data_IF_444387747561
#
_entry.id   IF_444387747561
#
_cell.length_a   1.000
_cell.length_b   1.000
_cell.length_c   1.000
_cell.angle_alpha   90.00
_cell.angle_beta   90.00
_cell.angle_gamma   90.00
#
_symmetry.space_group_name_H-M   'P 1'
#
loop_
_entity.id
_entity.type
_entity.pdbx_description
1 polymer ?
#
# COMPACT_ATOMS: atom_id res chain seq x y z
N UNK A 1 10.58 0.22 -7.83
CA UNK A 1 9.47 0.50 -6.91
C UNK A 1 9.08 2.29 -7.68
N UNK A 2 8.21 2.58 -7.50
CA UNK A 2 7.47 3.65 -8.62
C UNK A 2 7.29 5.00 -7.43
N UNK A 3 8.38 6.26 -8.57
CA UNK A 3 7.99 7.19 -7.82
C UNK A 3 6.67 8.27 -8.21
N UNK A 4 5.99 8.42 -7.24
CA UNK A 4 4.63 9.16 -7.70
C UNK A 4 5.13 10.66 -6.94
N UNK A 5 5.22 11.58 -7.94
CA UNK A 5 5.32 12.70 -7.76
C UNK A 5 3.66 13.20 -7.70
N UNK A 6 3.54 13.93 -6.46
CA UNK A 6 2.14 14.37 -6.41
C UNK A 6 2.13 16.16 -6.45
N UNK A 7 1.88 16.74 -7.86
CA UNK A 7 1.36 18.11 -7.86
C UNK A 7 0.43 18.51 -6.98
N UNK A 8 0.57 20.06 -5.67
CA UNK A 8 -0.36 20.80 -5.32
C UNK A 8 0.57 22.20 -5.80
N UNK A 9 -0.94 23.03 -6.72
CA UNK A 9 -0.25 24.42 -7.25
C UNK A 9 -0.49 25.47 -6.19
N UNK A 10 -0.40 25.76 -5.54
CA UNK A 10 -0.27 26.89 -4.04
C UNK A 10 -0.51 27.88 -5.04
N UNK A 11 -1.62 28.72 -5.17
CA UNK A 11 -1.70 30.33 -5.18
C UNK A 11 -2.97 30.25 -4.55
N UNK A 12 -2.95 30.99 -3.53
CA UNK A 12 -3.86 31.34 -2.50
C UNK A 12 -4.45 32.82 -3.02
N UNK A 13 -5.80 32.38 -3.00
CA UNK A 13 -6.60 34.16 -2.80
C UNK A 13 -8.25 33.43 -2.27
N UNK A 14 -8.80 34.18 -1.47
CA UNK A 14 -9.80 33.63 -0.19
C UNK A 14 -10.81 34.31 -0.93
N UNK A 15 -11.98 33.11 -1.46
CA UNK A 15 -13.37 34.00 -1.90
C UNK A 15 -14.37 33.21 -1.18
N UNK A 16 -15.65 33.69 -0.84
CA UNK A 16 -16.36 32.68 -0.32
C UNK A 16 -17.98 33.34 -1.07
N UNK A 17 -18.22 31.81 -1.15
CA UNK A 17 -19.58 31.39 -2.26
C UNK A 17 -20.24 30.26 -2.35
N UNK A 18 -21.51 29.70 -2.64
CA UNK A 18 -21.75 28.68 -2.65
C UNK A 18 -21.58 27.80 -3.86
N UNK A 19 -21.69 26.57 -3.80
CA UNK A 19 -21.99 25.80 -4.93
C UNK A 19 -23.37 24.79 -5.44
N UNK A 20 -23.59 25.27 -6.63
CA UNK A 20 -24.74 24.20 -7.09
C UNK A 20 -23.98 23.23 -7.98
N UNK A 21 -24.41 21.95 -8.04
CA UNK A 21 -25.01 21.21 -9.02
C UNK A 21 -23.82 20.59 -9.74
N UNK A 22 -23.88 19.37 -10.19
CA UNK A 22 -23.65 18.54 -11.33
C UNK A 22 -22.91 18.65 -12.81
N UNK A 23 -21.55 18.71 -13.24
CA UNK A 23 -20.89 18.61 -14.02
C UNK A 23 -20.63 17.26 -14.59
N UNK A 24 -20.62 16.23 -15.94
CA UNK A 24 -20.14 15.41 -15.84
C UNK A 24 -18.36 15.47 -16.72
N UNK A 25 -17.54 15.11 -16.13
CA UNK A 25 -16.12 15.37 -16.62
C UNK A 25 -15.84 13.66 -17.49
N UNK A 26 -15.65 15.03 -19.24
CA UNK A 26 -15.27 14.10 -20.19
C UNK A 26 -13.63 14.40 -20.18
N UNK A 27 -13.00 13.75 -20.06
CA UNK A 27 -11.77 13.50 -20.77
C UNK A 27 -10.49 14.73 -20.11
N UNK A 28 -9.65 14.39 -19.17
CA UNK A 28 -8.76 15.11 -18.85
C UNK A 28 -7.71 14.31 -18.39
N UNK A 29 -6.40 14.30 -19.95
CA UNK A 29 -5.07 13.73 -19.85
C UNK A 29 -4.62 13.84 -18.80
N UNK A 30 -4.28 13.42 -17.88
CA UNK A 30 -3.25 13.27 -16.53
C UNK A 30 -1.82 12.98 -17.45
N UNK A 31 -0.84 13.69 -17.60
CA UNK A 31 0.61 13.13 -17.96
C UNK A 31 1.37 12.50 -16.85
N UNK A 32 1.23 11.37 -16.92
CA UNK A 32 2.07 10.62 -15.88
C UNK A 32 3.23 9.83 -16.45
N UNK A 33 4.13 10.47 -15.62
CA UNK A 33 5.17 9.80 -15.98
C UNK A 33 5.46 8.31 -15.24
N UNK A 34 5.59 7.09 -15.45
CA UNK A 34 5.35 6.56 -14.77
C UNK A 34 7.41 5.79 -15.64
N UNK A 35 8.33 5.44 -14.56
CA UNK A 35 9.44 4.68 -15.23
C UNK A 35 9.37 3.10 -14.41
N UNK A 36 9.47 2.65 -15.23
CA UNK A 36 9.61 1.05 -15.41
C UNK A 36 10.83 0.91 -15.74
N UNK A 37 12.00 0.35 -14.93
CA UNK A 37 13.29 -0.28 -14.84
C UNK A 37 13.50 -2.03 -15.21
N UNK A 38 13.67 -1.80 -15.98
CA UNK A 38 13.88 -3.35 -16.65
C UNK A 38 15.57 -3.88 -16.08
N UNK A 39 15.72 -4.88 -16.27
CA UNK A 39 17.31 -5.43 -15.51
C UNK A 39 17.07 -5.77 -17.05
N UNK A 40 18.38 -5.27 -17.69
CA UNK A 40 19.40 -6.47 -19.18
C UNK A 40 20.52 -6.61 -18.11
N UNK A 41 21.30 -8.16 -18.75
CA UNK A 41 22.21 -8.40 -18.23
C UNK A 41 23.04 -8.39 -19.69
N UNK A 42 24.45 -7.93 -18.86
CA UNK A 42 25.59 -7.74 -19.97
C UNK A 42 26.75 -8.96 -20.23
N UNK A 43 27.06 -9.19 -20.85
CA UNK A 43 28.67 -10.41 -20.90
C UNK A 43 29.75 -10.11 -20.40
N UNK A 44 30.67 -10.78 -20.34
CA UNK A 44 31.81 -10.67 -19.37
C UNK A 44 32.89 -10.65 -20.29
N UNK A 45 33.98 -10.08 -20.14
CA UNK A 45 35.01 -9.49 -21.08
C UNK A 45 36.24 -10.52 -20.74
N UNK A 46 36.54 -11.35 -21.14
CA UNK A 46 38.54 -11.87 -20.98
C UNK A 46 39.87 -10.91 -20.83
N UNK A 47 40.54 -11.73 -20.29
CA UNK A 47 41.95 -11.52 -19.81
C UNK A 47 42.80 -11.69 -21.33
N UNK A 48 44.00 -10.86 -21.92
CA UNK A 48 44.66 -11.54 -22.10
C UNK A 48 45.91 -10.59 -22.40
N UNK A 49 47.73 -11.01 -21.72
CA UNK A 49 48.48 -10.21 -21.13
C UNK A 49 49.62 -10.49 -22.74
N UNK A 50 50.59 -9.55 -22.74
CA UNK A 50 51.87 -10.21 -24.07
C UNK A 50 53.20 -8.71 -24.06
N UNK A 51 53.59 -8.62 -23.10
CA UNK A 51 55.02 -8.72 -23.88
C UNK A 51 56.01 -7.97 -24.00
N UNK A 52 57.24 -7.83 -23.61
CA UNK A 52 58.59 -7.56 -24.96
C UNK A 52 59.49 -6.22 -25.16
N UNK A 53 60.68 -5.60 -24.57
CA UNK A 53 61.04 -4.59 -24.88
C UNK A 53 62.11 -5.07 -26.21
N UNK A 54 63.63 -4.38 -26.48
CA UNK A 54 64.52 -3.81 -25.06
C UNK A 54 65.20 -2.61 -26.13
N UNK A 55 65.93 -1.67 -25.32
CA UNK A 55 67.10 -1.24 -26.14
C UNK A 55 68.04 -0.26 -25.37
N UNK A 56 69.64 -0.93 -25.64
CA UNK A 56 70.43 -0.42 -24.69
C UNK A 56 71.13 0.86 -24.89
N UNK A 57 72.33 1.55 -23.58
CA UNK A 57 73.69 2.08 -24.22
C UNK A 57 73.37 3.59 -23.97
N UNK A 58 74.56 4.59 -23.64
CA UNK A 58 75.94 3.96 -22.67
C UNK A 58 76.59 5.31 -22.39
N UNK A 59 77.50 5.39 -21.93
CA UNK A 59 78.41 6.30 -21.55
C UNK A 59 78.45 7.96 -21.44
N UNK A 60 80.01 8.81 -20.55
CA UNK A 60 80.39 8.80 -19.38
C UNK A 60 80.65 10.35 -19.30
N UNK A 61 81.26 10.25 -17.86
CA UNK A 61 82.09 11.03 -17.40
C UNK A 61 82.30 12.93 -17.44
N UNK A 62 82.14 13.48 -16.63
CA UNK A 62 83.12 13.93 -15.77
C UNK A 62 83.42 14.83 -15.07
N UNK A 63 84.33 15.18 -13.93
CA UNK A 63 84.05 16.05 -12.53
C UNK A 63 84.08 17.51 -13.09
N UNK A 64 83.74 18.72 -12.18
CA UNK A 64 84.61 19.67 -12.08
C UNK A 64 83.51 20.47 -10.80
N UNK A 65 84.81 20.71 -9.94
CA UNK A 65 84.62 21.40 -8.73
C UNK A 65 84.96 22.86 -8.87
N UNK A 66 83.29 24.16 -8.02
CA UNK A 66 83.95 25.33 -8.49
C UNK A 66 82.71 25.98 -7.73
N UNK A 67 83.25 26.11 -6.23
CA UNK A 67 82.40 27.21 -5.09
C UNK A 67 81.55 28.21 -5.69
N UNK A 68 80.53 28.47 -5.23
CA UNK A 68 79.68 29.53 -4.63
C UNK A 68 78.76 29.40 -4.41
N UNK A 69 78.98 29.98 -2.82
CA UNK A 69 77.67 30.10 -1.75
C UNK A 69 76.78 30.92 -2.56
N UNK A 70 75.38 30.60 -3.25
CA UNK A 70 74.43 31.56 -3.62
C UNK A 70 73.58 30.88 -2.55
N UNK A 71 73.03 31.35 -1.59
CA UNK A 71 71.73 31.64 -0.64
C UNK A 71 70.74 32.05 -1.56
N UNK A 72 70.08 30.73 -2.80
CA UNK A 72 68.72 31.35 -2.97
C UNK A 72 67.89 30.58 -2.07
N UNK A 73 66.87 31.57 -1.52
CA UNK A 73 65.62 31.37 -0.63
C UNK A 73 64.81 30.72 -1.21
N UNK A 74 64.44 29.31 -1.82
CA UNK A 74 63.62 28.07 -2.10
C UNK A 74 62.47 28.58 -0.98
N UNK A 75 61.47 29.13 -1.43
CA UNK A 75 60.42 29.87 -1.24
C UNK A 75 59.49 28.10 -1.78
N UNK A 76 59.38 27.48 -0.45
CA UNK A 76 58.85 25.68 -0.18
C UNK A 76 57.06 26.45 -0.66
N UNK A 77 56.62 26.39 -1.40
CA UNK A 77 55.46 26.47 -1.70
C UNK A 77 54.74 25.05 -1.25
N UNK A 78 54.25 24.78 0.12
CA UNK A 78 53.65 23.81 0.54
C UNK A 78 52.45 23.57 -0.34
N UNK A 79 52.35 22.61 -1.56
CA UNK A 79 51.35 22.55 -2.44
C UNK A 79 50.46 21.40 -0.78
N UNK A 80 49.36 22.48 -0.99
CA UNK A 80 48.40 21.83 0.05
C UNK A 80 47.99 21.00 -0.74
N UNK A 81 47.94 19.98 -1.28
CA UNK A 81 47.22 19.32 -1.05
C UNK A 81 45.85 18.88 -0.85
N UNK A 82 44.83 19.75 -1.37
CA UNK A 82 43.64 19.48 -0.67
C UNK A 82 43.36 18.08 -1.35
N UNK A 83 42.92 17.34 0.06
CA UNK A 83 42.43 16.39 0.00
C UNK A 83 40.90 16.62 -0.14
N UNK A 84 40.40 16.49 -1.78
CA UNK A 84 39.09 16.15 -1.79
C UNK A 84 38.96 14.83 -1.14
N UNK A 85 37.16 15.43 -0.07
CA UNK A 85 37.00 13.99 0.96
C UNK A 85 36.38 13.27 -0.27
N UNK A 86 36.80 11.96 -0.09
CA UNK A 86 35.92 10.91 -1.09
C UNK A 86 34.62 10.76 -1.58
N UNK A 87 34.75 10.72 -3.15
CA UNK A 87 33.34 10.59 -3.60
C UNK A 87 32.76 9.79 -2.85
N UNK A 88 31.34 10.25 -2.57
CA UNK A 88 30.35 9.41 -1.76
C UNK A 88 30.34 8.44 -2.86
N UNK A 89 29.07 6.79 -2.40
CA UNK A 89 28.94 5.64 -2.78
C UNK A 89 28.05 6.03 -3.65
N UNK A 90 28.04 5.62 -5.27
CA UNK A 90 27.35 6.02 -6.69
C UNK A 90 25.62 5.24 -5.82
N UNK A 91 25.10 5.93 -6.33
CA UNK A 91 23.38 6.00 -6.39
C UNK A 91 22.94 5.10 -7.14
N UNK A 92 21.89 4.72 -7.64
CA UNK A 92 20.91 4.33 -8.60
C UNK A 92 19.78 5.30 -8.92
N UNK A 93 19.46 5.88 -7.79
CA UNK A 93 18.63 6.78 -8.70
C UNK A 93 18.98 8.00 -7.59
N UNK A 94 18.97 9.30 -7.92
CA UNK A 94 18.36 10.44 -7.30
C UNK A 94 17.51 11.23 -7.81
N UNK A 95 16.42 11.62 -6.58
CA UNK A 95 15.80 12.96 -6.68
C UNK A 95 15.97 14.31 -6.08
N UNK A 96 15.70 15.41 -6.90
CA UNK A 96 16.10 16.81 -6.48
C UNK A 96 15.56 17.57 -6.79
N UNK A 97 15.39 18.59 -6.43
CA UNK A 97 15.09 20.49 -6.50
C UNK A 97 13.61 19.81 -5.91
N UNK A 98 13.22 19.54 -4.79
CA UNK A 98 12.36 19.21 -4.89
C UNK A 98 11.86 19.42 -2.94
N UNK A 99 10.63 19.40 -2.19
CA UNK A 99 10.17 19.35 -0.85
C UNK A 99 9.91 17.76 -0.86
N UNK A 100 11.48 17.18 -0.26
CA UNK A 100 10.93 15.94 0.39
C UNK A 100 11.10 15.77 1.72
N UNK A 101 9.61 15.48 2.00
CA UNK A 101 9.42 14.97 3.49
C UNK A 101 9.70 13.45 4.22
N UNK A 102 11.07 13.67 5.06
CA UNK A 102 11.11 12.40 5.59
C UNK A 102 10.80 12.09 6.27
N UNK A 103 10.04 12.25 7.15
CA UNK A 103 9.24 12.28 8.10
C UNK A 103 10.03 11.69 9.56
N UNK A 104 10.97 11.89 9.45
CA UNK A 104 12.09 11.90 10.45
C UNK A 104 12.42 13.16 11.06
N UNK A 105 12.29 13.00 12.77
CA UNK A 105 12.68 14.57 13.52
C UNK A 105 13.88 15.19 13.50
N UNK A 106 14.69 14.82 13.15
CA UNK A 106 16.38 15.07 13.25
C UNK A 106 16.16 15.59 11.92
N UNK A 107 16.15 15.48 10.09
CA UNK A 107 16.40 15.67 9.27
C UNK A 107 15.27 16.89 8.88
N UNK A 108 14.18 16.75 9.12
CA UNK A 108 12.85 17.68 8.74
C UNK A 108 12.89 17.51 6.81
N UNK A 109 12.05 18.30 6.20
CA UNK A 109 11.96 18.13 4.76
C UNK A 109 13.61 18.52 4.20
N UNK A 110 13.75 18.17 3.44
CA UNK A 110 14.92 17.97 2.32
C UNK A 110 14.84 18.48 0.95
N UNK A 111 16.03 18.70 0.23
CA UNK A 111 15.79 19.27 -1.37
C UNK A 111 15.70 17.68 -1.77
N UNK A 112 16.73 16.73 -1.53
CA UNK A 112 16.72 15.52 -2.56
C UNK A 112 17.30 14.46 -1.84
N UNK A 113 17.12 13.01 -2.45
CA UNK A 113 17.32 11.56 -1.92
C UNK A 113 17.99 11.52 -2.99
N UNK A 114 19.06 10.03 -2.38
CA UNK A 114 20.18 9.65 -3.03
C UNK A 114 19.47 8.08 -2.90
N UNK A 115 19.42 7.19 -3.51
CA UNK A 115 18.51 5.75 -3.66
C UNK A 115 19.61 4.82 -4.38
N UNK A 116 20.25 3.55 -3.24
CA UNK A 116 20.50 2.54 -4.11
C UNK A 116 20.08 1.19 -3.59
N UNK A 117 19.91 0.22 -4.38
CA UNK A 117 19.44 -0.94 -4.32
C UNK A 117 17.80 -1.10 -3.80
N UNK A 118 16.96 0.05 -3.95
CA UNK A 118 15.51 0.20 -3.36
C UNK A 118 15.83 0.48 -1.64
N UNK A 119 16.75 1.01 -1.73
CA UNK A 119 17.32 1.97 -0.07
C UNK A 119 17.25 3.70 -0.17
N UNK A 120 16.87 4.32 0.46
CA UNK A 120 17.67 5.84 0.67
C UNK A 120 18.78 5.78 1.65
N UNK A 121 20.03 6.17 0.74
CA UNK A 121 21.40 6.19 1.22
C UNK A 121 21.69 7.76 1.36
N UNK A 122 20.95 8.33 1.06
CA UNK A 122 21.16 9.80 1.58
C UNK A 122 20.17 10.73 1.31
N UNK A 123 20.34 11.79 2.01
CA UNK A 123 18.96 12.85 2.52
C UNK A 123 19.49 14.19 2.50
N UNK A 124 19.02 14.92 1.63
CA UNK A 124 19.66 16.42 2.08
C UNK A 124 19.78 17.96 1.26
N UNK A 125 20.24 18.51 1.25
CA UNK A 125 20.54 19.60 -0.11
C UNK A 125 21.07 19.13 -1.27
N UNK A 126 20.24 19.72 -2.33
CA UNK A 126 20.23 19.17 -4.05
C UNK A 126 22.02 18.95 -3.72
N UNK A 127 23.20 19.81 -3.58
CA UNK A 127 24.92 19.86 -4.05
C UNK A 127 24.84 18.50 -3.25
N UNK A 128 24.87 18.24 -2.46
CA UNK A 128 25.08 17.61 -1.81
C UNK A 128 24.66 16.11 -1.91
N UNK A 129 23.84 15.54 -2.16
CA UNK A 129 22.91 14.70 -2.72
C UNK A 129 23.40 14.70 -4.04
N UNK A 130 23.46 15.41 -5.36
CA UNK A 130 23.91 15.42 -6.23
C UNK A 130 25.62 14.54 -6.60
N UNK A 131 26.32 14.65 -5.39
CA UNK A 131 28.13 13.90 -5.52
C UNK A 131 27.67 12.74 -5.51
N UNK A 132 26.30 11.93 -5.48
CA UNK A 132 25.75 10.80 -5.68
C UNK A 132 26.16 9.93 -6.95
N UNK A 133 25.67 10.91 -7.73
CA UNK A 133 25.57 10.89 -9.31
C UNK A 133 27.18 9.82 -10.05
N UNK A 134 26.63 8.80 -10.89
CA UNK A 134 27.52 8.31 -11.34
C UNK A 134 26.81 7.57 -12.76
N UNK A 135 27.88 7.28 -13.56
CA UNK A 135 27.28 6.83 -14.85
C UNK A 135 26.11 5.86 -14.48
N UNK A 136 25.10 5.87 -14.97
CA UNK A 136 24.00 5.00 -15.44
C UNK A 136 22.92 5.50 -14.07
N UNK A 137 23.28 6.36 -13.28
CA UNK A 137 22.18 6.89 -11.80
C UNK A 137 21.37 7.78 -12.73
N UNK A 138 19.72 7.29 -12.77
CA UNK A 138 18.79 8.14 -13.08
C UNK A 138 18.46 9.49 -11.83
N UNK A 139 18.49 10.55 -12.85
CA UNK A 139 18.06 11.69 -11.83
C UNK A 139 17.00 12.33 -12.13
N UNK A 140 16.27 12.51 -11.49
CA UNK A 140 15.06 13.61 -11.21
C UNK A 140 14.79 14.16 -10.69
N UNK A 141 14.47 15.50 -11.66
CA UNK A 141 14.38 16.77 -11.27
C UNK A 141 13.00 16.68 -10.96
N UNK A 142 12.43 17.38 -9.59
CA UNK A 142 10.92 17.72 -8.93
C UNK A 142 10.69 18.56 -9.13
N UNK A 143 11.20 19.86 -9.65
CA UNK A 143 10.51 21.22 -10.33
C UNK A 143 9.91 21.87 -8.56
N UNK A 144 10.30 21.67 -7.55
CA UNK A 144 9.40 22.31 -6.33
C UNK A 144 8.25 21.47 -5.84
N UNK A 145 8.03 19.96 -6.69
CA UNK A 145 7.29 19.33 -5.86
C UNK A 145 7.71 18.28 -5.02
N UNK A 146 6.57 18.02 -4.13
CA UNK A 146 6.71 17.52 -2.79
C UNK A 146 6.90 15.65 -3.31
N UNK A 147 7.96 15.00 -2.73
CA UNK A 147 8.07 13.77 -2.23
C UNK A 147 7.68 13.46 -1.03
N UNK A 148 6.65 12.41 -0.40
CA UNK A 148 6.46 11.86 0.91
C UNK A 148 6.88 10.70 1.01
N UNK A 149 6.48 9.92 1.97
CA UNK A 149 6.77 8.40 2.46
C UNK A 149 5.52 8.00 1.60
N UNK A 150 6.21 6.94 0.87
CA UNK A 150 4.30 5.97 0.76
C UNK A 150 3.48 5.32 1.33
N UNK A 151 2.27 6.21 1.54
CA UNK A 151 1.12 5.48 2.56
C UNK A 151 1.48 4.01 2.40
N UNK A 152 1.21 3.75 3.77
CA UNK A 152 0.82 2.06 4.13
C UNK A 152 -0.28 2.08 4.78
N UNK A 153 -1.47 0.86 4.55
CA UNK A 153 -2.74 0.50 4.85
C UNK A 153 -2.37 -0.77 5.70
N UNK A 154 -2.70 -0.66 7.07
CA UNK A 154 -2.62 -1.69 8.22
C UNK A 154 -3.26 -2.34 8.29
N UNK A 155 -4.82 -2.27 7.52
CA UNK A 155 -5.69 -3.27 7.79
C UNK A 155 -6.47 -3.41 6.31
N UNK A 156 -5.82 -4.40 5.82
CA UNK A 156 -6.40 -4.16 4.39
C UNK A 156 -7.26 -5.61 4.38
N UNK A 157 -8.23 -5.80 3.80
CA UNK A 157 -9.41 -6.99 3.31
C UNK A 157 -9.51 -7.06 2.34
N UNK A 158 -10.56 -6.39 1.40
CA UNK A 158 -10.55 -6.17 -0.02
C UNK A 158 -11.15 -4.59 -0.76
N UNK A 159 -10.85 -4.36 -1.75
CA UNK A 159 -11.57 -3.39 -2.44
C UNK A 159 -13.26 -3.02 -2.41
N UNK A 160 -14.04 -2.05 -1.98
CA UNK A 160 -15.14 -2.39 -2.32
C UNK A 160 -16.36 -2.88 -1.08
N UNK A 161 -15.42 -3.68 -0.28
CA UNK A 161 -15.85 -4.20 1.19
C UNK A 161 -16.86 -5.34 0.49
N UNK A 162 -16.85 -5.81 -0.46
CA UNK A 162 -17.50 -7.38 -0.51
C UNK A 162 -18.25 -7.13 -2.04
N UNK A 163 -19.17 -8.62 -1.66
CA UNK A 163 -20.94 -8.56 -2.58
C UNK A 163 -21.69 -7.99 -2.22
N UNK A 164 -23.03 -7.83 -2.56
CA UNK A 164 -24.40 -7.69 -2.10
C UNK A 164 -24.70 -6.19 -3.10
N UNK A 165 -25.66 -5.40 -2.52
CA UNK A 165 -26.42 -4.26 -2.85
C UNK A 165 -24.97 -3.37 -2.56
N UNK A 166 -24.78 -2.49 -3.43
CA UNK A 166 -23.51 -1.63 -3.01
C UNK A 166 -24.16 -0.05 -2.15
N UNK A 167 -23.76 0.05 -0.89
CA UNK A 167 -23.97 1.25 0.25
C UNK A 167 -23.08 1.78 -0.08
N UNK A 168 -21.83 1.95 -0.69
CA UNK A 168 -20.84 3.30 -0.53
C UNK A 168 -20.86 4.57 -0.83
N UNK A 169 -22.40 5.12 -2.11
CA UNK A 169 -22.68 5.88 -2.29
C UNK A 169 -23.46 6.13 -1.29
N UNK A 170 -24.30 5.20 -0.14
CA UNK A 170 -25.43 6.11 0.24
C UNK A 170 -25.17 7.57 1.76
N UNK A 171 -26.16 8.24 1.45
CA UNK A 171 -25.80 9.70 2.90
C UNK A 171 -27.26 9.55 3.44
N UNK A 172 -28.30 8.67 3.49
CA UNK A 172 -29.29 8.88 3.81
C UNK A 172 -30.17 7.27 3.92
N UNK A 173 -30.63 7.03 5.08
CA UNK A 173 -31.23 6.02 5.21
C UNK A 173 -32.49 5.80 4.32
N UNK A 174 -33.18 6.62 3.28
CA UNK A 174 -34.21 6.38 2.68
C UNK A 174 -32.75 5.80 1.42
N UNK A 175 -31.99 6.21 1.14
CA UNK A 175 -31.11 5.93 -0.37
C UNK A 175 -30.72 4.12 -0.03
N UNK A 176 -30.29 4.22 1.80
CA UNK A 176 -29.95 2.31 1.70
C UNK A 176 -31.29 1.93 2.18
N UNK A 177 -32.36 2.22 2.00
CA UNK A 177 -33.71 1.35 2.53
C UNK A 177 -34.30 1.30 0.84
N UNK A 178 -33.96 2.08 -0.23
CA UNK A 178 -34.35 2.49 -1.58
C UNK A 178 -33.39 1.43 -2.22
N UNK A 179 -32.13 0.93 -1.87
CA UNK A 179 -31.55 0.02 -2.42
C UNK A 179 -31.47 -1.07 -1.91
N UNK A 180 -31.76 -1.56 -1.53
CA UNK A 180 -32.44 -2.65 -0.79
C UNK A 180 -33.67 -3.51 -1.11
N UNK A 181 -34.56 -2.27 -1.27
CA UNK A 181 -35.91 -2.54 -1.56
C UNK A 181 -35.75 -2.96 -3.37
N UNK A 182 -34.99 -2.12 -4.06
CA UNK A 182 -34.62 -2.51 -5.56
C UNK A 182 -34.03 -3.91 -5.12
N UNK A 183 -33.43 -4.06 -4.95
CA UNK A 183 -32.53 -5.66 -4.89
C UNK A 183 -33.69 -6.55 -4.16
N UNK A 184 -34.61 -6.37 -3.44
CA UNK A 184 -35.42 -7.28 -3.16
C UNK A 184 -36.57 -7.22 -4.59
N UNK A 185 -37.11 -6.47 -4.95
CA UNK A 185 -37.79 -6.32 -6.26
C UNK A 185 -37.27 -7.10 -7.14
N UNK A 186 -35.68 -7.22 -7.96
CA UNK A 186 -35.51 -8.09 -8.88
C UNK A 186 -34.69 -9.68 -8.09
N UNK A 187 -35.17 -9.70 -6.75
CA UNK A 187 -35.02 -11.22 -6.29
C UNK A 187 -36.51 -12.27 -5.82
N UNK A 188 -36.04 -13.31 -6.29
CA UNK A 188 -37.41 -14.19 -5.82
C UNK A 188 -37.80 -13.91 -4.62
N UNK A 189 -39.25 -13.80 -4.70
CA UNK A 189 -40.14 -13.76 -2.80
C UNK A 189 -39.13 -15.17 -2.49
N UNK A 190 -38.84 -14.70 -1.17
CA UNK A 190 -38.35 -15.58 0.14
C UNK A 190 -36.66 -15.57 -0.21
N UNK A 191 -35.89 -14.87 -1.25
CA UNK A 191 -35.05 -14.96 -1.61
C UNK A 191 -34.43 -14.23 -0.76
N UNK A 192 -32.68 -13.98 -0.55
CA UNK A 192 -31.88 -13.62 0.42
C UNK A 192 -31.31 -12.24 -0.23
N UNK A 193 -31.66 -11.13 0.11
CA UNK A 193 -30.49 -10.02 -0.11
C UNK A 193 -29.48 -9.84 1.34
N UNK A 194 -28.27 -9.47 0.11
CA UNK A 194 -27.10 -9.04 1.38
C UNK A 194 -26.61 -7.74 0.37
N UNK A 195 -26.20 -7.29 1.67
CA UNK A 195 -25.07 -5.47 1.17
C UNK A 195 -24.27 -6.04 1.00
N UNK A 196 -23.31 -5.45 0.37
CA UNK A 196 -21.79 -4.70 0.93
C UNK A 196 -21.35 -4.37 2.02
N UNK A 197 -19.91 -4.32 2.46
CA UNK A 197 -19.65 -3.83 4.06
C UNK A 197 -19.25 -2.65 3.94
N UNK A 198 -19.01 -1.89 2.47
CA UNK A 198 -18.05 -0.67 2.48
C UNK A 198 -18.96 0.81 2.50
N UNK A 199 -19.73 0.54 3.76
CA UNK A 199 -20.68 1.95 4.42
C UNK A 199 -20.58 1.72 5.86
N UNK A 200 -20.85 2.90 6.29
CA UNK A 200 -21.19 3.03 7.53
C UNK A 200 -21.98 3.93 7.99
N UNK A 201 -22.84 3.77 9.22
CA UNK A 201 -23.74 4.57 9.78
C UNK A 201 -23.58 6.36 9.48
N UNK A 202 -22.25 5.63 9.98
CA UNK A 202 -21.80 7.77 10.31
C UNK A 202 -22.02 8.66 9.29
N UNK A 203 -21.94 8.08 8.00
CA UNK A 203 -22.11 8.86 6.91
C UNK A 203 -23.20 8.94 6.56
N UNK A 204 -24.31 8.81 6.79
CA UNK A 204 -25.77 8.93 6.52
C UNK A 204 -26.39 10.44 7.96
N UNK A 205 -27.04 10.90 7.10
CA UNK A 205 -27.80 11.88 7.48
C UNK A 205 -28.25 11.88 9.03
N UNK A 206 -28.88 10.74 9.34
CA UNK A 206 -29.44 10.20 10.69
C UNK A 206 -28.50 9.42 11.56
N UNK A 207 -27.41 8.97 11.79
CA UNK A 207 -26.16 8.77 12.31
C UNK A 207 -26.54 7.35 12.97
N UNK A 208 -27.27 6.30 12.02
CA UNK A 208 -27.69 5.12 13.08
C UNK A 208 -28.30 4.16 12.13
N UNK A 209 -28.07 2.98 12.47
CA UNK A 209 -28.13 1.84 11.63
C UNK A 209 -29.44 1.32 10.92
N UNK A 210 -30.17 0.91 10.06
CA UNK A 210 -30.99 0.80 9.57
C UNK A 210 -31.38 -0.92 10.61
N UNK A 211 -32.46 -0.80 11.26
CA UNK A 211 -32.92 -2.10 12.31
C UNK A 211 -34.03 -2.41 11.70
N UNK A 212 -34.20 -3.57 12.22
CA UNK A 212 -35.11 -4.52 11.61
C UNK A 212 -36.61 -4.35 11.18
N UNK A 213 -37.60 -2.92 11.68
CA UNK A 213 -38.20 -2.47 11.64
C UNK A 213 -38.25 -2.03 10.17
N UNK A 214 -37.08 -1.30 9.83
CA UNK A 214 -36.89 -0.43 8.64
C UNK A 214 -36.61 -1.72 7.56
N UNK A 215 -36.10 -2.20 7.77
CA UNK A 215 -35.74 -3.70 6.72
C UNK A 215 -37.15 -4.17 6.28
N UNK A 216 -38.00 -4.45 7.39
CA UNK A 216 -39.51 -5.59 7.11
C UNK A 216 -40.17 -4.15 6.11
N UNK A 217 -40.09 -3.13 5.98
CA UNK A 217 -41.05 -2.25 5.50
C UNK A 217 -39.99 -2.11 4.20
N UNK A 218 -38.68 -2.14 3.54
CA UNK A 218 -37.98 -2.16 2.76
C UNK A 218 -38.18 -3.46 1.91
N UNK A 219 -38.15 -4.36 2.09
CA UNK A 219 -38.30 -5.67 1.72
C UNK A 219 -39.24 -6.65 2.74
N UNK A 220 -40.61 -6.40 2.63
CA UNK A 220 -41.60 -7.65 4.06
C UNK A 220 -41.54 -8.87 3.20
N UNK A 221 -41.03 -9.32 2.02
CA UNK A 221 -41.02 -10.67 1.63
C UNK A 221 -39.89 -11.44 1.43
N UNK A 222 -38.66 -10.78 1.89
CA UNK A 222 -37.29 -11.49 1.28
C UNK A 222 -36.78 -11.54 2.71
N UNK A 223 -35.57 -12.56 2.90
CA UNK A 223 -34.62 -12.32 4.37
C UNK A 223 -33.44 -11.08 3.64
N UNK A 224 -33.44 -10.33 4.58
CA UNK A 224 -32.97 -8.76 4.64
C UNK A 224 -31.09 -8.96 5.48
N UNK A 225 -30.15 -9.64 5.02
CA UNK A 225 -29.01 -9.26 5.97
C UNK A 225 -28.27 -7.63 5.06
N UNK A 226 -27.97 -6.91 6.21
CA UNK A 226 -26.94 -5.74 5.73
C UNK A 226 -25.87 -5.72 6.97
N UNK A 227 -24.94 -6.12 5.59
CA UNK A 227 -23.31 -6.25 6.49
C UNK A 227 -22.48 -4.87 6.49
N UNK A 228 -22.31 -4.70 7.74
CA UNK A 228 -22.04 -3.24 8.55
C UNK A 228 -20.33 -4.03 9.53
N UNK A 229 -19.54 -3.63 8.38
CA UNK A 229 -18.02 -4.03 8.63
C UNK A 229 -17.93 -5.90 8.57
N UNK A 230 -16.82 -5.91 9.51
CA UNK A 230 -16.40 -7.26 9.47
C UNK A 230 -17.30 -7.82 10.85
N UNK A 231 -18.04 -7.38 11.62
CA UNK A 231 -18.57 -7.70 12.90
C UNK A 231 -20.09 -7.51 13.80
N UNK A 232 -20.84 -7.02 12.17
CA UNK A 232 -22.30 -6.79 12.77
C UNK A 232 -22.84 -6.93 11.52
N UNK A 233 -24.18 -7.78 11.70
CA UNK A 233 -24.93 -7.69 10.98
C UNK A 233 -26.85 -7.43 11.46
N UNK A 234 -27.08 -6.80 10.55
CA UNK A 234 -28.68 -6.53 10.93
C UNK A 234 -29.77 -7.09 10.05
N UNK A 235 -30.56 -7.46 9.98
CA UNK A 235 -31.40 -8.70 10.09
C UNK A 235 -32.83 -8.36 9.80
N UNK A 236 -33.41 -8.67 9.19
CA UNK A 236 -35.39 -8.31 9.53
C UNK A 236 -35.77 -9.71 9.71
N UNK A 237 -36.92 -9.40 10.01
CA UNK A 237 -37.95 -10.70 10.67
C UNK A 237 -37.62 -11.68 9.67
N UNK A 238 -37.84 -11.91 7.76
CA UNK A 238 -37.44 -13.06 7.25
C UNK A 238 -36.47 -13.67 7.83
N UNK A 239 -35.60 -12.88 8.01
CA UNK A 239 -34.08 -13.17 8.02
C UNK A 239 -33.78 -14.31 9.07
N UNK A 240 -34.31 -13.49 10.17
CA UNK A 240 -34.11 -13.51 11.90
C UNK A 240 -35.10 -15.27 12.05
N UNK A 241 -35.84 -15.67 11.07
CA UNK A 241 -36.65 -16.79 10.82
C UNK A 241 -35.88 -17.72 10.05
N UNK A 242 -35.01 -17.21 8.91
CA UNK A 242 -34.41 -18.17 7.96
C UNK A 242 -33.38 -18.65 8.80
N UNK A 243 -32.81 -18.12 9.71
CA UNK A 243 -31.37 -18.60 10.46
C UNK A 243 -31.69 -18.94 11.70
N UNK A 244 -33.19 -19.26 12.30
CA UNK A 244 -33.45 -19.98 13.54
C UNK A 244 -33.21 -18.95 14.69
N UNK A 245 -33.12 -17.50 14.82
CA UNK A 245 -32.83 -16.58 15.58
C UNK A 245 -33.96 -16.18 16.21
N UNK A 246 -34.20 -16.76 17.19
CA UNK A 246 -36.03 -16.65 18.10
C UNK A 246 -36.15 -15.53 18.80
N UNK A 247 -36.96 -15.30 19.46
CA UNK A 247 -37.15 -13.70 19.81
C UNK A 247 -36.72 -13.70 21.41
N UNK A 248 -36.44 -15.09 22.32
CA UNK A 248 -35.71 -15.46 23.36
C UNK A 248 -34.07 -15.94 23.40
N UNK A 249 -33.40 -15.43 21.97
CA UNK A 249 -32.33 -16.17 21.73
C UNK A 249 -31.44 -15.28 22.90
N UNK A 250 -30.79 -15.79 23.49
CA UNK A 250 -29.70 -15.51 24.51
C UNK A 250 -28.46 -14.87 24.19
N UNK A 251 -27.85 -13.56 24.17
CA UNK A 251 -26.70 -13.17 23.56
C UNK A 251 -25.37 -14.35 23.86
N UNK A 252 -24.65 -14.94 23.04
CA UNK A 252 -23.62 -15.61 23.57
C UNK A 252 -22.34 -15.00 24.00
N UNK A 253 -21.32 -16.06 24.89
CA UNK A 253 -20.23 -15.04 25.11
C UNK A 253 -19.50 -14.16 24.22
N UNK A 254 -18.86 -13.46 24.48
CA UNK A 254 -18.40 -12.91 22.87
C UNK A 254 -18.84 -12.13 22.07
N UNK A 255 -20.61 -12.46 21.82
CA UNK A 255 -21.32 -11.46 20.97
C UNK A 255 -22.76 -10.71 21.87
N UNK A 256 -22.99 -10.46 20.91
CA UNK A 256 -24.08 -9.10 21.80
C UNK A 256 -25.35 -9.57 20.36
N UNK A 257 -27.10 -9.67 21.35
CA UNK A 257 -28.18 -9.91 20.19
C UNK A 257 -28.75 -8.65 20.41
N UNK A 258 -28.78 -7.73 19.59
CA UNK A 258 -29.93 -6.26 19.84
C UNK A 258 -31.21 -6.57 20.04
N UNK A 259 -31.93 -5.57 21.25
CA UNK A 259 -33.37 -5.65 21.37
C UNK A 259 -33.71 -3.85 21.09
N UNK A 260 -35.15 -3.83 20.74
CA UNK A 260 -35.66 -2.13 20.82
C UNK A 260 -36.02 -2.48 22.38
N UNK A 261 -36.41 -1.17 23.13
CA UNK A 261 -37.13 -0.99 24.35
C UNK A 261 -38.26 -1.94 24.87
N UNK A 262 -38.63 -2.19 23.82
CA UNK A 262 -39.80 -3.45 24.09
C UNK A 262 -39.90 -4.72 24.53
N UNK A 263 -37.81 -4.81 24.30
CA UNK A 263 -37.65 -6.50 24.44
C UNK A 263 -37.37 -7.07 23.12
N UNK A 264 -38.43 -6.57 22.15
CA UNK A 264 -38.11 -7.58 20.62
C UNK A 264 -36.84 -7.53 19.98
N UNK A 265 -36.22 -8.49 19.22
CA UNK A 265 -35.16 -8.21 18.67
C UNK A 265 -35.23 -7.29 17.63
N UNK A 266 -34.19 -6.37 18.03
CA UNK A 266 -34.04 -5.40 16.56
C UNK A 266 -33.36 -5.80 15.31
N UNK A 267 -32.86 -6.96 14.89
CA UNK A 267 -32.06 -7.44 14.19
C UNK A 267 -30.79 -7.30 14.47
N UNK A 268 -30.23 -6.60 15.12
CA UNK A 268 -28.89 -6.25 15.34
C UNK A 268 -27.92 -7.75 16.04
N UNK A 269 -26.97 -8.29 15.47
CA UNK A 269 -26.30 -9.48 15.65
C UNK A 269 -24.54 -8.72 15.85
N UNK A 270 -23.96 -8.86 16.69
CA UNK A 270 -22.90 -7.97 16.95
C UNK A 270 -22.13 -9.38 17.46
N UNK A 271 -20.54 -9.68 16.41
CA UNK A 271 -19.76 -10.16 17.19
C UNK A 271 -19.92 -11.75 16.85
N UNK A 272 -19.68 -12.80 17.49
CA UNK A 272 -20.13 -14.46 18.01
C UNK A 272 -21.74 -14.27 17.56
N UNK A 273 -22.68 -13.17 17.98
CA UNK A 273 -23.91 -13.12 17.53
C UNK A 273 -24.32 -13.58 16.46
N UNK A 274 -23.30 -13.15 15.60
CA UNK A 274 -23.45 -13.25 13.82
C UNK A 274 -23.52 -14.72 12.84
N UNK A 275 -22.37 -15.30 14.05
CA UNK A 275 -22.05 -16.79 13.95
C UNK A 275 -23.43 -17.68 13.03
N UNK A 276 -24.41 -18.27 13.52
CA UNK A 276 -25.37 -18.57 13.00
C UNK A 276 -25.59 -17.94 11.37
N UNK A 277 -25.87 -16.99 11.07
CA UNK A 277 -26.00 -16.54 10.02
C UNK A 277 -24.97 -16.90 9.06
N UNK A 278 -25.27 -17.66 7.71
CA UNK A 278 -24.45 -18.28 6.82
C UNK A 278 -24.61 -17.66 5.82
N UNK A 279 -23.55 -16.45 5.40
CA UNK A 279 -24.66 -15.94 4.18
C UNK A 279 -23.46 -16.71 3.00
N UNK A 280 -24.49 -16.49 1.75
CA UNK A 280 -23.28 -17.53 -0.06
C UNK A 280 -21.92 -17.07 0.32
N UNK A 281 -21.44 -17.80 -0.05
CA UNK A 281 -19.97 -17.08 -1.00
C UNK A 281 -20.40 -16.30 -2.20
N UNK A 282 -19.85 -15.12 -2.21
CA UNK A 282 -19.37 -14.56 -3.77
C UNK A 282 -19.09 -15.80 -4.78
N UNK A 283 -20.06 -15.55 -5.55
CA UNK A 283 -19.57 -16.13 -6.83
C UNK A 283 -18.73 -15.18 -7.52
N UNK A 284 -17.50 -15.06 -7.51
CA UNK A 284 -16.52 -14.43 -7.81
C UNK A 284 -16.10 -15.02 -9.42
N UNK A 285 -16.07 -14.03 -10.56
CA UNK A 285 -15.55 -14.61 -11.83
C UNK A 285 -14.44 -14.69 -12.40
N UNK A 286 -13.65 -15.32 -12.77
CA UNK A 286 -12.53 -15.21 -13.68
C UNK A 286 -11.48 -15.72 -12.51
N UNK A 287 -10.03 -15.27 -12.80
CA UNK A 287 -9.02 -16.21 -11.99
C UNK A 287 -8.73 -15.40 -10.50
N UNK A 288 -8.64 -16.23 -9.20
CA UNK A 288 -8.27 -15.34 -8.21
C UNK A 288 -7.13 -14.66 -8.06
N UNK A 289 -6.41 -14.92 -8.53
CA UNK A 289 -5.08 -14.50 -8.43
C UNK A 289 -5.06 -12.71 -9.70
N UNK A 290 -6.09 -12.94 -10.65
CA UNK A 290 -5.64 -11.99 -11.35
C UNK A 290 -7.05 -11.07 -10.57
N UNK A 291 -7.61 -11.65 -9.87
CA UNK A 291 -8.70 -10.69 -9.34
C UNK A 291 -7.67 -9.60 -8.09
N UNK A 292 -7.40 -10.86 -7.06
CA UNK A 292 -6.36 -9.76 -6.41
C UNK A 292 -5.06 -9.17 -6.68
N UNK A 293 -5.03 -9.48 -7.85
CA UNK A 293 -3.58 -8.19 -8.51
C UNK A 293 -4.78 -7.22 -8.70
N UNK A 294 -5.80 -7.25 -9.79
CA UNK A 294 -6.70 -5.87 -9.84
C UNK A 294 -6.75 -5.22 -8.73
N UNK A 295 -6.99 -5.82 -7.20
CA UNK A 295 -7.23 -4.84 -6.58
C UNK A 295 -6.19 -3.83 -6.15
N UNK A 296 -4.63 -4.84 -5.68
CA UNK A 296 -3.52 -4.40 -5.12
C UNK A 296 -3.18 -3.33 -6.21
N UNK A 297 -3.59 -3.39 -7.34
CA UNK A 297 -3.50 -2.43 -8.81
C UNK A 297 -3.88 -1.23 -8.67
N UNK A 298 -4.56 -1.84 -8.32
CA UNK A 298 -5.56 -0.27 -8.19
C UNK A 298 -5.07 0.54 -6.65
N UNK A 299 -4.99 -0.08 -5.26
CA UNK A 299 -4.32 0.32 -4.57
C UNK A 299 -3.22 1.23 -4.84
N UNK A 300 -2.41 0.33 -5.34
CA UNK A 300 -0.96 1.06 -6.08
C UNK A 300 -1.45 2.39 -6.60
N UNK A 301 -2.32 2.22 -7.27
CA UNK A 301 -2.39 3.51 -8.26
C UNK A 301 -2.96 5.27 -7.52
N UNK A 302 -3.67 4.94 -6.00
CA UNK A 302 -3.95 5.28 -5.23
C UNK A 302 -2.64 6.15 -4.66
N UNK A 303 -1.40 5.68 -4.64
CA UNK A 303 0.43 5.96 -4.33
C UNK A 303 -0.06 5.28 -2.58
N UNK A 304 -0.52 4.14 -2.49
CA UNK A 304 -0.26 2.74 -1.52
C UNK A 304 0.70 2.07 -2.05
N UNK A 305 1.95 2.08 -1.18
CA UNK A 305 3.28 1.30 -1.35
C UNK A 305 3.35 0.01 -0.40
N UNK A 306 2.49 -0.45 0.71
CA UNK A 306 2.55 -1.43 2.00
C UNK A 306 0.91 -1.52 2.07
N UNK A 307 0.54 -2.92 1.96
CA UNK A 307 -0.52 -3.49 2.59
C UNK A 307 -0.28 -4.57 3.75
N UNK A 308 -1.34 -4.41 4.82
CA UNK A 308 -1.34 -5.80 5.72
C UNK A 308 -1.96 -6.25 5.85
N UNK A 309 -2.26 -7.52 5.48
CA UNK A 309 -3.29 -8.33 5.53
C UNK A 309 -3.58 -8.64 6.60
N UNK A 310 -4.68 -8.51 7.39
CA UNK A 310 -5.10 -9.10 8.82
C UNK A 310 -5.86 -10.83 8.68
N UNK A 311 -5.28 -11.46 9.19
CA UNK A 311 -6.26 -12.81 9.11
C UNK A 311 -6.79 -13.44 8.12
N UNK A 312 -5.53 -13.63 7.10
CA UNK A 312 -5.83 -13.89 5.45
C UNK A 312 -5.40 -15.84 6.06
N UNK A 313 -6.36 -16.66 4.95
CA UNK A 313 -6.11 -18.16 5.31
C UNK A 313 -4.58 -18.26 4.91
N UNK A 314 -4.93 -19.17 4.55
CA UNK A 314 -3.69 -20.23 3.74
C UNK A 314 -3.84 -20.33 2.61
N UNK A 315 -4.97 -20.42 1.71
CA UNK A 315 -5.48 -20.86 0.53
C UNK A 315 -4.93 -18.87 -0.20
N UNK A 316 -5.54 -17.55 0.75
CA UNK A 316 -4.97 -16.58 0.25
C UNK A 316 -3.58 -16.21 0.27
N UNK A 317 -2.86 -16.56 1.44
CA UNK A 317 -1.16 -16.41 1.23
C UNK A 317 -0.57 -17.35 -0.09
N UNK A 318 -1.20 -18.54 -0.68
CA UNK A 318 -0.78 -18.91 -1.27
C UNK A 318 -0.92 -18.18 -2.90
N UNK A 319 -2.38 -17.36 -3.10
CA UNK A 319 -2.35 -16.54 -4.46
C UNK A 319 -0.92 -14.90 -4.26
N UNK A 320 -0.96 -14.52 -3.05
CA UNK A 320 0.02 -13.77 -2.59
C UNK A 320 1.75 -14.14 -2.90
N UNK A 321 1.90 -15.35 -2.59
CA UNK A 321 2.99 -16.24 -2.89
C UNK A 321 3.16 -16.58 -4.22
N UNK A 322 2.21 -16.78 -5.32
CA UNK A 322 1.93 -16.51 -6.13
C UNK A 322 2.45 -15.56 -7.23
N UNK A 323 1.55 -14.50 -6.92
CA UNK A 323 2.18 -13.20 -7.39
C UNK A 323 3.45 -12.63 -7.16
N UNK A 324 4.15 -13.20 -6.37
CA UNK A 324 5.70 -12.72 -5.49
C UNK A 324 6.27 -13.21 -6.57
N UNK A 325 6.18 -14.51 -6.52
CA UNK A 325 7.42 -15.16 -7.51
C UNK A 325 7.33 -15.45 -8.91
N UNK A 326 6.21 -14.46 -9.09
CA UNK A 326 6.03 -14.27 -10.66
C UNK A 326 6.23 -12.84 -10.51
N UNK A 327 6.89 -11.87 -9.80
CA UNK A 327 7.62 -10.35 -9.69
C UNK A 327 6.39 -9.74 -10.47
N UNK A 328 4.88 -9.87 -10.30
CA UNK A 328 3.30 -9.02 -10.03
C UNK A 328 3.34 -8.29 -9.05
N UNK A 329 3.71 -8.27 -7.56
CA UNK A 329 3.10 -7.99 -6.90
C UNK A 329 3.26 -5.94 -7.13
N UNK A 330 2.53 -5.21 -7.09
CA UNK A 330 2.88 -4.04 -7.21
C UNK A 330 3.05 -3.00 -6.38
N UNK A 331 2.50 -4.02 -5.17
CA UNK A 331 3.37 -3.15 -3.47
C UNK A 331 3.76 -4.51 -1.89
N UNK A 332 4.23 -4.14 -1.15
CA UNK A 332 4.82 -4.64 -0.41
C UNK A 332 3.60 -4.84 0.43
N UNK A 333 3.48 -6.48 1.00
CA UNK A 333 2.45 -6.66 1.27
C UNK A 333 2.88 -7.92 3.28
N UNK A 334 2.33 -7.76 3.89
CA UNK A 334 2.30 -7.77 5.00
C UNK A 334 1.46 -8.83 5.62
N UNK A 335 1.83 -10.32 5.64
CA UNK A 335 0.62 -11.54 5.79
C UNK A 335 0.72 -11.28 7.18
N UNK A 336 -0.67 -11.29 8.05
CA UNK A 336 -1.18 -12.20 8.94
C UNK A 336 -2.26 -13.18 8.99
N UNK A 337 -2.03 -14.18 9.38
CA UNK A 337 -2.22 -15.54 9.20
C UNK A 337 -3.45 -15.74 10.03
N UNK A 338 -4.71 -15.70 10.02
CA UNK A 338 -5.84 -15.95 10.68
C UNK A 338 -5.94 -17.60 11.76
N UNK A 339 -5.34 -17.29 13.04
CA UNK A 339 -5.12 -18.53 13.52
C UNK A 339 -6.36 -19.09 14.46
N UNK A 340 -7.49 -19.89 14.08
CA UNK A 340 -8.83 -20.58 14.44
C UNK A 340 -8.28 -21.75 14.88
N UNK A 341 -8.54 -22.05 16.74
CA UNK A 341 -8.17 -23.08 17.29
C UNK A 341 -7.23 -23.53 17.91
N UNK A 342 -6.25 -22.86 17.28
CA UNK A 342 -4.77 -23.21 17.73
C UNK A 342 -4.42 -22.62 18.70
N UNK A 343 -3.39 -23.60 19.84
CA UNK A 343 -3.23 -23.38 21.07
C UNK A 343 -1.78 -22.86 20.75
N UNK A 344 -1.46 -21.51 21.75
CA UNK A 344 -0.31 -20.75 21.43
C UNK A 344 0.80 -20.94 21.15
N UNK A 345 0.63 -22.83 21.73
CA UNK A 345 1.98 -23.43 21.71
C UNK A 345 2.20 -24.40 20.28
N UNK A 346 1.29 -24.13 19.60
CA UNK A 346 1.16 -24.91 18.47
C UNK A 346 0.96 -23.79 17.11
N UNK A 347 1.57 -22.43 17.25
CA UNK A 347 0.94 -21.50 16.41
C UNK A 347 2.60 -22.01 15.09
N UNK A 348 3.75 -22.07 15.57
CA UNK A 348 4.66 -22.50 14.58
C UNK A 348 4.36 -23.12 14.02
N UNK A 349 4.49 -24.58 14.36
CA UNK A 349 3.84 -25.83 13.78
C UNK A 349 2.80 -25.73 12.29
N UNK A 350 1.90 -25.10 13.39
CA UNK A 350 1.07 -24.94 12.18
C UNK A 350 1.18 -23.90 10.92
N UNK A 351 1.60 -22.69 11.32
CA UNK A 351 2.39 -21.87 10.20
C UNK A 351 3.37 -22.61 9.35
N UNK A 352 4.08 -23.30 9.80
CA UNK A 352 4.93 -24.00 9.19
C UNK A 352 4.73 -25.35 8.14
N UNK A 353 3.40 -25.67 8.89
CA UNK A 353 2.59 -26.70 8.18
C UNK A 353 1.99 -26.28 6.99
N UNK A 354 2.09 -24.82 6.50
CA UNK A 354 1.59 -24.12 5.08
C UNK A 354 2.58 -23.62 4.27
N UNK A 355 4.10 -24.28 5.33
CA UNK A 355 5.42 -23.93 4.03
C UNK A 355 5.84 -22.82 4.56
N UNK A 356 5.42 -21.85 5.18
CA UNK A 356 6.13 -20.99 6.14
C UNK A 356 6.66 -21.11 7.10
N UNK A 357 8.39 -20.22 6.82
CA UNK A 357 9.24 -20.41 7.71
C UNK A 357 9.40 -19.23 8.40
N UNK A 358 9.54 -18.98 10.13
CA UNK A 358 9.77 -17.90 10.98
C UNK A 358 11.13 -17.04 10.46
N UNK A 359 10.22 -15.43 9.66
CA UNK A 359 11.20 -14.67 9.35
C UNK A 359 10.80 -14.54 7.39
N UNK A 360 9.51 -15.00 7.29
CA UNK A 360 9.72 -15.43 5.47
C UNK A 360 9.64 -14.13 5.25
N UNK A 361 10.22 -13.76 3.77
CA UNK A 361 10.03 -12.60 3.41
C UNK A 361 10.56 -12.66 1.60
N UNK A 362 10.03 -11.86 0.69
CA UNK A 362 10.46 -12.42 -0.16
C UNK A 362 11.15 -10.69 -1.16
N UNK A 363 11.05 -9.61 0.28
CA UNK A 363 11.07 -8.38 0.24
C UNK A 363 10.06 -7.47 -0.20
N UNK A 364 8.83 -8.48 -1.44
CA UNK A 364 7.35 -7.68 -1.04
C UNK A 364 6.60 -8.45 -0.87
N UNK A 365 6.56 -9.99 0.09
CA UNK A 365 5.30 -10.69 1.08
C UNK A 365 6.10 -10.51 1.81
N UNK A 366 5.89 -10.69 3.02
CA UNK A 366 6.33 -10.88 3.83
C UNK A 366 5.13 -11.52 4.98
N UNK A 367 5.71 -12.69 6.07
CA UNK A 367 4.78 -13.11 7.36
C UNK A 367 4.87 -12.27 8.44
N UNK A 368 4.11 -11.87 9.08
CA UNK A 368 4.64 -10.93 10.54
C UNK A 368 4.37 -11.63 11.61
#
# INVERSE_FOLDING_TARGET
>A
MRVHAVGTNHRARPHRGAFPGTGKLEDGRLHRGTVRLNRKTGPESGSVAGARGPGRTTSTRAAGLGGRTRTLLATLTLGVAACSPPAPDPADLIVHNGLVHTLDDQLGTVAALAMRGGRVVAAGPDDEILRHRATGTVVIDLGGRAVVPGPTDNHFHALGGGHGVDLSGARTMAEVLGAISARAADTQPGGLVVTNSNWHEGQLAEQRLPLRYDLDRAAPAHAVVVVRGGHEFILNSVALERFGIAEDAVSPPGGRIGRYDDGRLNGELVDRAKDPVRLPAAEEEGDPAERLLRQLAAMSALGVTSLRIPGGSPQQFALYRQLAEEDRLPVRIEFLFRLRGVAPEDVRTTVESWGVAPGFSTGLLSVG
#
